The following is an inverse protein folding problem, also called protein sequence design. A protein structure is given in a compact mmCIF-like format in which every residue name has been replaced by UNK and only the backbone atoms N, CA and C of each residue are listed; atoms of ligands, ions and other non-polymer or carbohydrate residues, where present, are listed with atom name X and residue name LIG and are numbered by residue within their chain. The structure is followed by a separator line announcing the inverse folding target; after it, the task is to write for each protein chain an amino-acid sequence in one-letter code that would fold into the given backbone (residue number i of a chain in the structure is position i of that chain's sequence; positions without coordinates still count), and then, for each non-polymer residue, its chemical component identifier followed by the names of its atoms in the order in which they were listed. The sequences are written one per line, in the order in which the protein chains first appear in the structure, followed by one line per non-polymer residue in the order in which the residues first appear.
data_IF_694482403917
#
_entry.id   IF_694482403917
#
_cell.length_a   1.000
_cell.length_b   1.000
_cell.length_c   1.000
_cell.angle_alpha   90.00
_cell.angle_beta   90.00
_cell.angle_gamma   90.00
#
_symmetry.space_group_name_H-M   'P 1'
#
loop_
_entity.id
_entity.type
_entity.pdbx_description
1 polymer ?
#
# COMPACT_ATOMS: atom_id res chain seq x y z
N UNK A 1 -68.10 8.54 -10.42
CA UNK A 1 -66.78 8.71 -9.36
C UNK A 1 -66.44 6.96 -9.73
N UNK A 2 -65.96 7.01 -10.92
CA UNK A 2 -64.45 6.85 -11.22
C UNK A 2 -63.45 6.10 -10.38
N UNK A 3 -62.35 4.95 -10.19
CA UNK A 3 -61.26 4.87 -10.19
C UNK A 3 -61.11 3.42 -11.26
N UNK A 4 -60.93 3.12 -11.88
CA UNK A 4 -59.37 3.25 -12.73
C UNK A 4 -58.84 2.21 -12.38
N UNK A 5 -58.36 0.40 -13.24
CA UNK A 5 -57.76 -0.01 -12.74
C UNK A 5 -56.35 -0.19 -13.11
N UNK A 6 -55.51 -0.42 -12.53
CA UNK A 6 -53.94 -0.69 -12.79
C UNK A 6 -53.19 -1.87 -13.15
N UNK A 7 -53.16 -2.38 -14.52
CA UNK A 7 -52.57 -3.85 -14.52
C UNK A 7 -50.51 -3.62 -13.72
N UNK A 8 -50.66 -4.46 -12.96
CA UNK A 8 -49.05 -4.14 -12.58
C UNK A 8 -48.31 -4.87 -13.63
N UNK A 9 -47.78 -4.56 -14.39
CA UNK A 9 -46.66 -5.05 -15.17
C UNK A 9 -45.79 -5.28 -14.52
N UNK A 10 -45.40 -7.00 -14.19
CA UNK A 10 -44.36 -7.64 -13.44
C UNK A 10 -42.82 -7.53 -14.39
N UNK A 11 -42.24 -6.56 -14.04
CA UNK A 11 -40.95 -6.51 -14.79
C UNK A 11 -40.31 -7.95 -13.82
N UNK A 12 -39.57 -8.65 -14.75
CA UNK A 12 -38.54 -10.06 -14.29
C UNK A 12 -37.23 -9.10 -14.03
N UNK A 13 -36.58 -8.60 -13.33
CA UNK A 13 -34.89 -8.29 -13.12
C UNK A 13 -35.02 -9.19 -13.20
N UNK A 14 -34.37 -9.71 -13.88
CA UNK A 14 -32.48 -10.89 -14.37
C UNK A 14 -31.67 -10.87 -13.07
N UNK A 15 -32.07 -11.75 -12.21
CA UNK A 15 -30.80 -11.97 -11.02
C UNK A 15 -29.54 -12.39 -12.15
N UNK A 16 -28.82 -11.44 -12.77
CA UNK A 16 -27.58 -12.05 -12.57
C UNK A 16 -26.82 -13.27 -11.21
N UNK A 17 -27.04 -14.58 -11.74
CA UNK A 17 -26.46 -15.37 -11.22
C UNK A 17 -24.91 -15.11 -11.12
N UNK A 18 -24.25 -14.28 -9.87
CA UNK A 18 -23.06 -14.44 -9.26
C UNK A 18 -22.43 -15.78 -9.27
N UNK A 19 -21.77 -16.39 -9.89
CA UNK A 19 -20.91 -17.55 -9.54
C UNK A 19 -20.35 -17.18 -8.88
N UNK A 20 -20.11 -17.75 -7.36
CA UNK A 20 -19.52 -17.34 -6.27
C UNK A 20 -18.51 -18.39 -6.83
N UNK A 21 -17.00 -18.05 -7.04
CA UNK A 21 -16.03 -18.60 -7.29
C UNK A 21 -16.02 -19.59 -5.97
N UNK A 22 -16.35 -20.74 -5.58
CA UNK A 22 -16.06 -22.04 -4.56
C UNK A 22 -14.35 -22.47 -4.70
N UNK A 23 -13.32 -21.14 -4.50
CA UNK A 23 -12.03 -21.67 -4.20
C UNK A 23 -12.46 -22.52 -3.17
N UNK A 24 -11.59 -24.17 -2.87
CA UNK A 24 -11.75 -25.07 -1.99
C UNK A 24 -10.02 -24.99 -1.22
N UNK A 25 -8.90 -24.19 -1.84
CA UNK A 25 -8.23 -24.04 -0.56
C UNK A 25 -6.98 -23.11 -1.64
N UNK A 26 -5.71 -22.65 -1.28
CA UNK A 26 -4.74 -22.02 -2.30
C UNK A 26 -4.33 -23.19 -3.50
N UNK A 27 -4.58 -24.40 -3.23
CA UNK A 27 -4.46 -25.11 -4.66
C UNK A 27 -5.28 -24.64 -5.65
N UNK A 28 -6.27 -23.82 -5.32
CA UNK A 28 -6.86 -23.80 -6.50
C UNK A 28 -6.73 -22.13 -7.08
N UNK A 29 -6.03 -21.76 -7.02
CA UNK A 29 -5.17 -20.17 -7.33
C UNK A 29 -4.27 -20.94 -8.69
N UNK A 30 -4.19 -20.36 -9.27
CA UNK A 30 -3.73 -20.45 -11.03
C UNK A 30 -3.12 -18.85 -10.88
N UNK A 31 -3.41 -17.98 -10.64
CA UNK A 31 -2.89 -16.72 -10.96
C UNK A 31 -2.33 -15.95 -9.05
N UNK A 32 -1.29 -15.56 -9.41
CA UNK A 32 -0.83 -14.34 -8.59
C UNK A 32 -0.79 -13.09 -9.37
N UNK A 33 -1.41 -12.09 -8.84
CA UNK A 33 -1.06 -10.61 -9.62
C UNK A 33 -0.97 -9.94 -8.30
N UNK A 34 0.62 -9.64 -8.07
CA UNK A 34 0.90 -8.23 -7.48
C UNK A 34 1.26 -6.96 -8.11
N UNK A 35 0.06 -5.84 -7.44
CA UNK A 35 0.10 -4.52 -7.71
C UNK A 35 0.90 -3.70 -6.15
N UNK A 36 1.72 -3.05 -6.66
CA UNK A 36 1.87 -2.02 -5.82
C UNK A 36 2.03 -0.54 -6.12
N UNK A 37 1.24 -0.19 -5.09
CA UNK A 37 1.31 1.51 -5.06
C UNK A 37 2.20 2.10 -3.79
N UNK A 38 2.30 3.74 -3.78
CA UNK A 38 3.49 4.21 -3.25
C UNK A 38 2.77 4.84 -1.63
N UNK A 39 3.45 5.07 -0.55
CA UNK A 39 3.41 6.35 0.20
C UNK A 39 1.99 6.63 0.78
N UNK A 40 1.65 5.47 1.44
CA UNK A 40 0.41 6.20 2.14
C UNK A 40 0.38 4.59 3.29
N UNK A 41 -0.11 5.40 4.42
CA UNK A 41 -0.46 4.97 5.86
C UNK A 41 -2.28 4.42 5.58
N UNK A 42 -2.71 3.34 6.40
CA UNK A 42 -3.62 3.10 6.93
C UNK A 42 -4.09 3.90 7.28
N UNK A 43 -4.60 4.42 8.62
CA UNK A 43 -5.36 5.76 8.67
C UNK A 43 -5.34 6.87 7.78
N UNK A 44 -4.62 6.89 6.94
CA UNK A 44 -4.64 8.28 6.38
C UNK A 44 -6.13 7.59 5.16
N UNK A 45 -6.02 6.43 4.51
CA UNK A 45 -6.75 6.27 3.85
C UNK A 45 -8.65 5.89 4.44
N UNK A 46 -8.00 4.88 5.38
CA UNK A 46 -8.70 3.57 6.08
C UNK A 46 -9.03 4.24 7.19
N UNK A 47 -8.71 5.12 7.98
CA UNK A 47 -9.00 5.27 9.61
C UNK A 47 -9.93 5.87 10.15
N UNK A 48 -10.80 6.15 9.40
CA UNK A 48 -12.80 6.41 9.37
C UNK A 48 -13.33 5.32 8.91
N UNK A 49 -12.68 4.08 8.49
CA UNK A 49 -13.62 2.64 8.21
C UNK A 49 -14.06 2.12 9.02
N UNK A 50 -15.29 1.43 9.37
CA UNK A 50 -16.02 0.56 10.04
C UNK A 50 -15.41 -0.88 10.32
N UNK A 51 -15.11 -1.53 11.13
CA UNK A 51 -14.56 -2.64 11.75
C UNK A 51 -13.36 -2.98 11.31
N UNK A 52 -12.31 -1.79 10.99
CA UNK A 52 -10.64 -1.59 10.97
C UNK A 52 -10.04 -1.23 12.20
N UNK A 53 -8.84 -1.62 12.39
CA UNK A 53 -8.05 -0.71 13.54
C UNK A 53 -7.86 0.69 12.84
N UNK A 54 -8.70 1.67 13.09
CA UNK A 54 -8.79 2.97 12.77
C UNK A 54 -9.05 3.71 14.10
N UNK A 55 -9.15 5.29 13.77
CA UNK A 55 -9.92 5.91 14.35
C UNK A 55 -10.93 5.52 16.00
N UNK A 56 -11.62 4.31 15.38
CA UNK A 56 -12.40 3.64 16.85
C UNK A 56 -11.36 2.35 17.31
N UNK A 57 -10.21 2.15 16.84
CA UNK A 57 -9.65 1.12 17.37
C UNK A 57 -10.17 0.95 18.94
N UNK A 58 -10.74 -0.31 19.39
CA UNK A 58 -10.32 -0.77 20.85
C UNK A 58 -9.04 -1.02 21.50
N UNK A 59 -8.70 -1.01 21.01
CA UNK A 59 -6.86 -1.53 21.33
C UNK A 59 -5.81 -0.26 21.55
N UNK A 60 -6.38 0.93 21.04
CA UNK A 60 -5.69 2.23 21.04
C UNK A 60 -4.60 2.31 22.18
N UNK A 61 -3.44 2.56 21.54
CA UNK A 61 -2.54 3.02 22.40
C UNK A 61 -2.67 4.10 23.28
N UNK A 62 -2.27 4.20 24.53
CA UNK A 62 -2.44 5.37 25.32
C UNK A 62 -0.68 5.51 25.75
N UNK A 63 -0.27 6.99 25.87
CA UNK A 63 0.72 7.13 27.06
C UNK A 63 0.74 7.81 28.06
N UNK A 64 0.98 7.38 29.19
CA UNK A 64 0.63 7.87 30.41
C UNK A 64 -1.27 8.72 30.46
N UNK A 65 -1.89 8.16 29.89
CA UNK A 65 -3.46 8.50 29.68
C UNK A 65 -3.56 9.09 28.67
N UNK A 66 -2.39 9.97 27.86
CA UNK A 66 -2.67 10.13 26.63
C UNK A 66 -3.02 9.42 25.39
N UNK A 67 -4.15 9.48 24.72
CA UNK A 67 -4.45 8.52 23.37
C UNK A 67 -3.35 9.21 22.37
N UNK A 68 -2.21 8.23 21.40
CA UNK A 68 -1.45 7.96 20.81
C UNK A 68 -2.06 8.94 19.24
N UNK A 69 -3.61 9.65 19.37
CA UNK A 69 -3.78 10.30 18.35
C UNK A 69 -3.52 12.27 18.91
N UNK A 70 -2.95 11.83 20.17
CA UNK A 70 -2.88 13.75 20.57
C UNK A 70 -1.08 13.59 20.46
N UNK A 71 -1.05 14.15 19.38
CA UNK A 71 0.59 14.29 18.71
C UNK A 71 1.29 15.54 19.32
N UNK A 72 2.31 15.04 19.72
CA UNK A 72 2.75 16.80 20.47
C UNK A 72 2.82 17.54 19.58
N UNK A 73 2.89 19.37 20.11
CA UNK A 73 3.69 20.37 19.46
C UNK A 73 4.49 21.03 20.11
N UNK A 74 5.24 21.70 19.37
CA UNK A 74 6.43 22.69 19.90
C UNK A 74 6.08 23.70 19.48
N UNK A 75 6.68 24.90 20.54
CA UNK A 75 6.75 26.40 20.06
C UNK A 75 6.77 26.78 19.16
N UNK A 76 7.09 26.45 17.62
CA UNK A 76 7.92 26.62 16.46
C UNK A 76 6.72 26.35 15.67
N UNK A 77 5.86 25.46 16.27
CA UNK A 77 4.69 25.34 15.67
C UNK A 77 3.73 26.19 16.07
N UNK A 78 3.24 26.58 17.25
CA UNK A 78 1.90 26.99 17.91
C UNK A 78 2.20 26.93 19.20
N UNK A 79 2.03 28.26 19.95
CA UNK A 79 1.65 28.24 20.85
C UNK A 79 0.23 28.15 22.08
N UNK A 80 -0.51 28.09 20.78
CA UNK A 80 -2.09 27.95 21.03
C UNK A 80 -2.57 26.58 21.95
N UNK A 81 -1.74 25.10 21.78
CA UNK A 81 -2.09 24.50 21.84
C UNK A 81 -0.64 23.29 22.04
N UNK A 82 -0.96 22.34 22.99
CA UNK A 82 0.56 21.18 23.41
C UNK A 82 0.03 20.29 22.27
N UNK A 83 -1.07 20.05 21.95
CA UNK A 83 -1.56 18.85 21.25
C UNK A 83 -2.23 19.06 19.73
N UNK A 84 -2.06 18.41 18.99
CA UNK A 84 -2.76 18.52 17.16
C UNK A 84 -3.11 17.01 17.08
N UNK A 85 -4.33 17.13 16.87
CA UNK A 85 -4.76 15.54 16.29
C UNK A 85 -5.17 15.47 14.98
N UNK A 86 -5.25 13.80 14.59
CA UNK A 86 -5.82 13.74 13.29
C UNK A 86 -7.10 14.90 12.45
N UNK A 87 -6.75 15.22 11.13
CA UNK A 87 -7.77 16.56 11.10
C UNK A 87 -7.58 16.04 9.27
N UNK A 88 -9.24 16.62 9.09
CA UNK A 88 -9.30 15.93 7.78
C UNK A 88 -9.06 17.03 6.77
N UNK A 89 -8.28 16.21 5.61
CA UNK A 89 -7.43 17.13 4.44
C UNK A 89 -8.43 17.12 3.42
N UNK A 90 -9.37 18.68 3.89
CA UNK A 90 -10.60 18.57 2.80
C UNK A 90 -10.22 18.49 1.23
N UNK A 91 -10.61 18.23 0.20
CA UNK A 91 -10.46 19.36 -0.84
C UNK A 91 -11.68 19.93 -0.78
N UNK A 92 -10.99 21.12 -1.06
CA UNK A 92 -11.93 22.35 -1.22
C UNK A 92 -12.53 22.99 -2.73
N UNK A 93 -11.13 22.44 -3.49
CA UNK A 93 -11.00 23.49 -5.45
C UNK A 93 -10.17 24.05 -5.18
N UNK A 94 -9.48 24.71 -6.22
CA UNK A 94 -8.31 25.88 -6.27
C UNK A 94 -7.53 25.49 -7.44
N UNK A 95 -6.18 26.12 -7.67
CA UNK A 95 -5.49 25.88 -7.97
C UNK A 95 -4.48 24.73 -7.72
N UNK A 96 -2.97 24.08 -8.34
CA UNK A 96 -2.15 23.01 -7.72
C UNK A 96 -1.72 23.07 -6.18
N UNK A 97 -1.78 24.33 -6.18
CA UNK A 97 -1.27 24.28 -4.68
C UNK A 97 -2.68 24.83 -3.40
N UNK A 98 -3.65 24.12 -3.49
CA UNK A 98 -4.85 24.27 -2.70
C UNK A 98 -5.36 23.18 -2.86
N UNK A 99 -4.74 22.13 -3.88
CA UNK A 99 -4.96 20.28 -3.92
C UNK A 99 -4.41 19.74 -3.00
N UNK A 100 -5.52 19.10 -1.94
CA UNK A 100 -5.10 18.56 -0.95
C UNK A 100 -4.55 17.21 -0.96
N UNK A 101 -4.97 16.50 -2.76
CA UNK A 101 -4.92 15.08 -2.72
C UNK A 101 -3.10 15.39 -3.72
N UNK A 102 -2.65 16.57 -3.72
CA UNK A 102 -1.03 16.36 -4.23
C UNK A 102 -0.17 16.86 -3.16
N UNK A 103 -0.59 16.74 -1.99
CA UNK A 103 0.18 17.15 -0.47
C UNK A 103 1.15 16.10 -0.37
N UNK A 104 2.34 16.36 0.32
CA UNK A 104 3.65 15.56 0.78
C UNK A 104 2.72 15.86 2.72
N UNK A 105 3.12 14.54 3.31
CA UNK A 105 3.00 14.56 4.75
C UNK A 105 4.60 14.86 5.20
N UNK A 106 5.35 15.01 4.57
CA UNK A 106 6.69 15.38 5.38
C UNK A 106 7.70 14.39 4.41
N UNK A 107 8.58 13.48 5.35
CA UNK A 107 9.86 12.80 4.89
C UNK A 107 9.08 11.39 5.05
N UNK A 108 9.58 10.81 4.25
CA UNK A 108 9.87 9.18 4.46
C UNK A 108 10.92 8.59 4.89
N UNK A 109 11.56 9.30 5.20
CA UNK A 109 13.04 9.20 5.48
C UNK A 109 12.85 8.52 6.66
N UNK A 110 14.27 7.58 6.86
CA UNK A 110 14.63 6.83 8.38
C UNK A 110 14.35 7.15 9.36
N UNK A 111 15.21 8.65 9.31
CA UNK A 111 15.51 9.83 10.58
C UNK A 111 14.53 10.38 11.38
N UNK A 112 13.10 10.59 9.94
CA UNK A 112 12.39 11.46 10.36
C UNK A 112 11.08 10.64 10.50
N UNK A 113 10.59 9.89 10.13
CA UNK A 113 9.79 8.32 10.58
C UNK A 113 10.25 7.96 12.05
N UNK A 114 11.79 8.00 12.52
CA UNK A 114 12.23 7.26 13.69
C UNK A 114 11.95 8.26 14.67
N UNK A 115 12.33 8.78 14.48
CA UNK A 115 12.10 10.29 15.00
C UNK A 115 10.76 10.79 15.55
N UNK A 116 9.61 10.73 14.41
CA UNK A 116 8.41 10.76 14.90
C UNK A 116 7.43 9.41 15.21
N UNK A 117 8.01 8.33 15.13
CA UNK A 117 7.27 6.96 15.77
C UNK A 117 7.85 7.33 17.14
N UNK A 118 9.07 7.53 17.66
CA UNK A 118 9.45 8.03 19.50
C UNK A 118 9.45 7.21 19.77
N UNK A 119 10.33 5.78 19.57
CA UNK A 119 10.81 5.02 20.36
C UNK A 119 9.72 3.90 20.95
N UNK A 120 8.36 3.92 19.91
CA UNK A 120 6.64 3.19 20.35
C UNK A 120 6.07 4.20 21.03
N UNK A 121 6.44 5.30 21.68
CA UNK A 121 5.20 6.32 22.27
C UNK A 121 4.13 6.35 20.76
N UNK A 122 5.13 6.66 19.61
CA UNK A 122 4.16 7.17 18.10
C UNK A 122 3.64 8.33 18.51
N UNK A 123 4.34 9.54 18.98
CA UNK A 123 3.64 10.96 19.54
C UNK A 123 3.81 12.13 18.61
N UNK A 124 5.41 11.80 17.99
CA UNK A 124 6.14 13.11 17.83
C UNK A 124 5.31 13.06 16.19
N UNK A 125 4.66 12.74 15.45
CA UNK A 125 4.60 12.98 13.82
C UNK A 125 4.87 14.67 13.68
N UNK A 126 4.00 15.29 14.57
CA UNK A 126 3.67 17.21 13.89
C UNK A 126 4.88 17.86 14.25
N UNK A 127 6.33 16.98 15.04
CA UNK A 127 7.37 17.85 15.42
C UNK A 127 8.34 17.11 14.56
N UNK A 128 8.28 15.96 14.47
CA UNK A 128 10.06 15.51 13.90
C UNK A 128 9.23 14.77 12.40
N UNK A 129 8.26 14.99 12.26
CA UNK A 129 7.43 14.92 11.27
C UNK A 129 7.38 15.87 10.26
N UNK A 130 6.13 16.45 9.42
CA UNK A 130 5.14 18.01 9.70
C UNK A 130 3.90 17.84 10.60
N UNK A 131 3.09 18.45 10.95
CA UNK A 131 1.42 18.63 11.14
C UNK A 131 0.76 18.19 10.03
N UNK A 132 1.55 18.09 8.62
CA UNK A 132 0.94 17.34 7.88
C UNK A 132 0.33 15.83 7.66
N UNK A 133 1.48 15.01 8.67
CA UNK A 133 1.64 13.93 8.41
C UNK A 133 0.41 13.12 9.00
N UNK A 134 -0.56 13.89 9.88
CA UNK A 134 -1.43 13.51 10.67
C UNK A 134 -2.97 13.65 9.69
N UNK A 135 -2.64 13.77 8.35
CA UNK A 135 -4.28 14.72 7.85
C UNK A 135 -4.62 12.97 7.18
N UNK A 136 -5.98 12.90 7.55
CA UNK A 136 -6.77 11.93 6.81
C UNK A 136 -7.56 12.64 5.82
N UNK A 137 -7.90 11.31 4.63
CA UNK A 137 -8.77 11.34 3.81
C UNK A 137 -10.19 10.52 3.80
N UNK A 138 -11.89 11.42 3.56
CA UNK A 138 -12.70 10.67 4.27
C UNK A 138 -13.06 9.44 2.96
N UNK A 139 -14.05 8.16 2.93
CA UNK A 139 -14.98 7.28 2.15
C UNK A 139 -14.83 8.33 0.67
N UNK A 140 -15.23 9.36 0.91
CA UNK A 140 -15.90 10.31 -0.53
C UNK A 140 -14.61 10.84 -1.26
N UNK A 141 -13.53 11.27 -0.71
CA UNK A 141 -12.37 11.77 -1.30
C UNK A 141 -11.59 10.73 -2.15
N UNK A 142 -12.07 9.30 -1.66
CA UNK A 142 -11.04 7.97 -2.57
C UNK A 142 -12.13 6.88 -3.03
N UNK A 143 -13.06 7.27 -3.69
CA UNK A 143 -14.37 6.43 -4.17
C UNK A 143 -13.54 5.22 -4.51
N UNK A 144 -12.42 4.97 -5.53
CA UNK A 144 -12.15 3.40 -6.04
C UNK A 144 -11.23 3.06 -4.85
N UNK A 145 -10.78 3.20 -3.88
CA UNK A 145 -9.66 2.89 -2.81
C UNK A 145 -11.04 2.17 -2.17
N UNK A 146 -11.77 2.74 -1.79
CA UNK A 146 -13.24 2.53 -0.88
C UNK A 146 -14.05 1.13 -1.60
N UNK A 147 -14.24 1.02 -2.77
CA UNK A 147 -14.86 0.18 -3.29
C UNK A 147 -14.20 -0.85 -3.51
N UNK A 148 -12.75 -0.84 -3.75
CA UNK A 148 -12.34 -2.41 -3.52
C UNK A 148 -12.17 -3.23 -2.41
N UNK A 149 -11.87 -1.88 -1.12
CA UNK A 149 -11.63 -2.37 0.53
C UNK A 149 -13.40 -2.84 0.82
N UNK A 150 -14.52 -2.74 0.32
CA UNK A 150 -16.16 -2.71 1.02
C UNK A 150 -16.14 -3.82 0.15
N UNK A 151 -15.65 -4.34 -1.14
CA UNK A 151 -16.16 -5.45 -1.94
C UNK A 151 -15.12 -6.60 -2.05
N UNK A 152 -14.01 -6.58 -1.40
CA UNK A 152 -13.34 -7.55 -1.33
C UNK A 152 -12.69 -7.28 0.35
N UNK A 153 -11.37 -8.34 0.44
CA UNK A 153 -10.71 -8.66 1.87
C UNK A 153 -9.87 -7.41 2.30
N UNK A 154 -9.61 -6.48 2.84
CA UNK A 154 -8.87 -5.74 3.66
C UNK A 154 -8.26 -5.92 4.73
N UNK A 155 -6.52 -5.63 4.65
CA UNK A 155 -5.52 -6.36 5.66
C UNK A 155 -5.13 -4.78 6.87
N UNK A 156 -5.53 -4.73 7.72
CA UNK A 156 -5.48 -3.57 8.62
C UNK A 156 -3.82 -3.46 9.30
N UNK A 157 -3.23 -4.34 8.97
CA UNK A 157 -2.26 -5.01 10.77
C UNK A 157 -1.19 -5.08 9.13
N UNK A 158 -0.90 -4.76 7.93
CA UNK A 158 0.53 -4.66 7.03
C UNK A 158 1.18 -3.89 7.15
N UNK A 159 2.51 -4.37 7.55
CA UNK A 159 3.75 -3.11 7.80
C UNK A 159 4.53 -3.45 6.84
N UNK A 160 5.37 -2.39 6.94
CA UNK A 160 6.32 -2.25 5.55
C UNK A 160 7.83 -2.14 6.21
N UNK A 161 8.99 -2.67 5.35
CA UNK A 161 9.96 -2.69 6.23
C UNK A 161 11.23 -2.13 5.51
N UNK A 162 11.77 -1.31 6.11
CA UNK A 162 12.80 -0.19 5.81
C UNK A 162 14.54 -0.98 5.52
N UNK A 163 14.60 -1.47 4.26
CA UNK A 163 16.27 -1.87 4.15
C UNK A 163 16.91 -1.45 3.81
N UNK A 164 18.26 -0.46 4.18
CA UNK A 164 19.24 0.31 3.78
C UNK A 164 20.58 0.18 2.99
N UNK A 165 20.91 -1.55 2.68
CA UNK A 165 21.58 -1.69 1.81
C UNK A 165 21.97 -2.39 0.80
N UNK A 166 21.60 -1.64 -0.37
CA UNK A 166 21.96 -1.76 -1.55
C UNK A 166 23.39 -2.48 -1.97
N UNK A 167 24.06 -3.12 -3.05
CA UNK A 167 22.38 -3.68 -3.71
C UNK A 167 22.23 -5.29 -2.67
N UNK A 168 21.06 -5.48 -2.82
CA UNK A 168 20.72 -7.13 -1.86
C UNK A 168 21.32 -8.50 -2.41
N UNK A 169 21.37 -9.13 -1.98
CA UNK A 169 21.80 -10.45 -2.61
C UNK A 169 21.80 -11.66 -2.01
N UNK A 170 20.41 -11.39 -1.36
CA UNK A 170 19.55 -12.96 -0.85
C UNK A 170 18.59 -13.40 -2.25
N UNK A 171 18.73 -14.57 -1.99
CA UNK A 171 17.90 -15.37 -3.24
C UNK A 171 16.24 -14.59 -3.17
N UNK A 172 16.29 -13.89 -4.63
CA UNK A 172 14.94 -13.11 -4.63
C UNK A 172 13.79 -14.40 -5.45
N UNK A 173 12.14 -13.88 -4.42
CA UNK A 173 11.32 -14.67 -5.14
C UNK A 173 11.30 -15.38 -6.49
N UNK A 174 11.46 -14.62 -7.26
CA UNK A 174 11.70 -14.60 -9.05
C UNK A 174 12.84 -16.07 -9.26
N UNK A 175 14.28 -16.15 -8.90
CA UNK A 175 14.92 -17.48 -8.35
C UNK A 175 14.58 -18.20 -8.51
N UNK A 176 13.64 -18.40 -6.82
CA UNK A 176 12.71 -19.47 -6.35
C UNK A 176 11.66 -19.94 -7.88
N UNK A 177 10.87 -18.98 -7.91
CA UNK A 177 10.20 -19.62 -9.11
C UNK A 177 10.33 -20.33 -10.45
N UNK A 178 11.89 -19.57 -10.85
CA UNK A 178 12.67 -20.10 -11.87
C UNK A 178 12.70 -21.76 -11.40
N UNK A 179 13.45 -22.27 -10.45
CA UNK A 179 14.10 -23.19 -9.85
C UNK A 179 13.07 -24.04 -9.80
N UNK A 180 11.55 -23.24 -9.18
CA UNK A 180 10.33 -24.48 -9.03
C UNK A 180 9.45 -24.49 -10.54
N UNK A 181 9.82 -23.86 -12.02
CA UNK A 181 9.19 -23.78 -12.65
C UNK A 181 8.11 -23.04 -12.61
N UNK A 182 7.83 -22.06 -12.14
CA UNK A 182 6.76 -21.45 -12.14
C UNK A 182 6.55 -20.39 -12.92
N UNK A 183 6.46 -19.70 -13.84
CA UNK A 183 6.06 -18.69 -14.91
C UNK A 183 5.76 -17.09 -14.24
N UNK A 184 6.85 -16.83 -14.21
CA UNK A 184 6.33 -15.20 -13.51
C UNK A 184 7.01 -14.04 -14.83
N UNK A 185 6.49 -12.73 -14.14
CA UNK A 185 6.44 -11.88 -15.43
C UNK A 185 6.63 -10.41 -14.15
N UNK A 186 7.16 -9.35 -15.04
CA UNK A 186 6.83 -7.67 -14.35
C UNK A 186 6.45 -7.20 -15.71
N UNK A 187 5.23 -7.00 -15.37
CA UNK A 187 4.67 -5.83 -16.30
C UNK A 187 4.74 -4.09 -15.52
N UNK A 188 5.50 -3.54 -16.29
CA UNK A 188 5.84 -2.04 -16.35
C UNK A 188 5.55 -1.14 -16.94
N UNK A 189 6.04 0.32 -16.63
CA UNK A 189 6.41 1.37 -17.99
C UNK A 189 7.87 1.05 -17.61
N UNK A 190 8.27 2.32 -18.65
CA UNK A 190 9.46 2.81 -18.67
C UNK A 190 10.07 3.56 -17.76
N UNK A 191 9.20 4.37 -16.88
CA UNK A 191 9.51 5.45 -16.06
C UNK A 191 8.40 4.80 -14.82
N UNK A 192 9.42 3.71 -13.91
CA UNK A 192 8.88 2.92 -13.04
C UNK A 192 8.86 3.54 -11.80
N UNK A 193 9.27 5.20 -11.87
CA UNK A 193 9.66 5.81 -10.38
C UNK A 193 10.51 4.51 -9.17
N UNK A 194 11.26 3.64 -10.40
CA UNK A 194 12.26 2.99 -9.17
C UNK A 194 11.51 1.58 -8.05
N UNK A 195 10.15 1.66 -8.37
CA UNK A 195 9.23 1.27 -7.73
C UNK A 195 9.74 -0.77 -7.84
N UNK A 196 10.01 -1.02 -9.39
CA UNK A 196 10.79 -2.67 -9.52
C UNK A 196 11.62 -2.89 -8.41
N UNK A 197 11.03 -3.07 -7.35
CA UNK A 197 12.74 -3.87 -6.37
C UNK A 197 13.37 -4.64 -6.69
N UNK A 198 13.34 -5.49 -7.82
CA UNK A 198 13.94 -6.37 -8.19
C UNK A 198 14.85 -5.44 -8.45
N UNK A 199 15.10 -4.39 -9.39
CA UNK A 199 16.31 -3.22 -9.34
C UNK A 199 17.29 -3.20 -8.24
N UNK A 200 16.96 -3.54 -7.31
CA UNK A 200 17.80 -3.65 -6.14
C UNK A 200 18.74 -4.93 -5.67
N UNK A 201 18.58 -5.38 -6.56
CA UNK A 201 19.28 -7.05 -6.19
C UNK A 201 20.40 -7.08 -7.13
N UNK A 202 21.69 -7.47 -6.48
CA UNK A 202 22.74 -7.77 -7.15
C UNK A 202 22.61 -8.41 -8.33
N UNK A 203 21.91 -9.77 -8.71
CA UNK A 203 21.89 -10.49 -9.30
C UNK A 203 20.73 -10.04 -10.82
N UNK A 204 20.25 -9.08 -10.52
CA UNK A 204 19.03 -8.46 -11.48
C UNK A 204 19.79 -7.33 -12.42
N UNK A 205 20.70 -6.66 -11.22
CA UNK A 205 21.92 -5.71 -11.68
C UNK A 205 22.42 -6.09 -12.58
N UNK A 206 23.56 -7.49 -12.26
CA UNK A 206 24.19 -7.95 -13.41
C UNK A 206 23.53 -9.13 -14.72
N UNK A 207 22.54 -9.07 -14.37
CA UNK A 207 21.42 -10.02 -15.50
C UNK A 207 21.89 -9.19 -16.96
N UNK A 208 22.81 -10.20 -17.86
CA UNK A 208 22.41 -9.83 -19.48
C UNK A 208 21.29 -9.67 -19.86
N UNK A 209 21.13 -9.28 -21.24
CA UNK A 209 20.11 -9.16 -22.35
C UNK A 209 19.88 -9.87 -22.39
N UNK A 210 18.72 -10.94 -22.97
CA UNK A 210 18.59 -12.45 -22.84
C UNK A 210 18.28 -13.43 -22.23
N UNK A 211 18.90 -13.05 -20.82
CA UNK A 211 18.74 -13.76 -19.66
C UNK A 211 17.02 -13.69 -18.71
N UNK A 212 16.60 -14.73 -18.40
CA UNK A 212 15.15 -14.55 -18.10
C UNK A 212 15.42 -13.83 -17.42
N UNK A 213 15.53 -13.37 -16.07
CA UNK A 213 15.61 -12.01 -14.89
C UNK A 213 16.05 -10.69 -15.58
N UNK A 214 16.84 -10.92 -16.70
CA UNK A 214 16.67 -9.26 -17.34
C UNK A 214 15.26 -9.58 -18.17
N UNK A 215 14.78 -10.13 -19.11
CA UNK A 215 13.71 -9.83 -20.17
C UNK A 215 12.45 -10.01 -19.13
N UNK A 216 12.45 -10.93 -18.03
CA UNK A 216 11.28 -10.77 -17.51
C UNK A 216 11.10 -9.90 -16.26
N UNK A 217 12.66 -9.86 -15.29
CA UNK A 217 12.13 -9.03 -14.25
C UNK A 217 12.26 -7.08 -14.70
N UNK A 218 13.95 -7.05 -15.21
CA UNK A 218 14.22 -5.63 -15.65
C UNK A 218 13.47 -4.83 -16.68
N UNK A 219 13.54 -5.31 -18.03
CA UNK A 219 12.95 -5.35 -19.01
C UNK A 219 11.35 -5.15 -18.79
N UNK A 220 10.96 -6.78 -18.48
CA UNK A 220 9.37 -6.06 -18.35
C UNK A 220 8.79 -6.50 -19.94
N UNK A 221 7.36 -6.53 -19.53
CA UNK A 221 6.32 -6.37 -20.33
C UNK A 221 5.93 -5.32 -19.98
N UNK A 222 5.05 -4.31 -20.96
CA UNK A 222 4.21 -3.64 -21.03
C UNK A 222 2.92 -3.37 -19.93
N UNK A 223 2.40 -2.42 -19.86
CA UNK A 223 1.09 -2.71 -19.03
C UNK A 223 -0.13 -3.29 -20.32
N UNK A 224 0.12 -2.72 -20.86
CA UNK A 224 -0.94 -3.00 -22.41
C UNK A 224 -1.02 -4.79 -22.74
N UNK A 225 0.47 -4.92 -22.66
CA UNK A 225 0.22 -6.69 -22.31
C UNK A 225 -0.17 -7.51 -21.15
N UNK A 226 -0.34 -6.97 -20.13
CA UNK A 226 -0.95 -7.31 -19.22
C UNK A 226 -2.43 -7.28 -19.77
N UNK A 227 -2.91 -6.13 -19.40
CA UNK A 227 -4.45 -6.49 -20.20
C UNK A 227 -4.72 -7.43 -21.31
N UNK A 228 -3.98 -7.36 -21.70
CA UNK A 228 -4.55 -8.70 -23.26
C UNK A 228 -4.51 -9.98 -22.63
N UNK A 229 -3.61 -10.53 -21.82
CA UNK A 229 -2.90 -11.62 -21.13
C UNK A 229 -4.52 -11.91 -20.12
N UNK A 230 -4.56 -10.99 -19.20
CA UNK A 230 -5.54 -11.37 -18.37
C UNK A 230 -7.02 -11.45 -19.10
N UNK A 231 -7.53 -10.33 -20.16
CA UNK A 231 -8.34 -10.89 -21.00
C UNK A 231 -8.61 -12.28 -21.67
N UNK A 232 -7.38 -12.77 -22.21
CA UNK A 232 -7.47 -14.35 -22.66
C UNK A 232 -7.16 -15.44 -21.64
N UNK A 233 -6.80 -14.89 -20.67
CA UNK A 233 -7.21 -16.08 -19.40
C UNK A 233 -5.56 -16.79 -19.02
N UNK A 234 -4.64 -15.57 -20.07
CA UNK A 234 -3.31 -16.43 -20.29
C UNK A 234 -1.72 -15.48 -19.44
N UNK A 235 -2.01 -15.32 -18.52
CA UNK A 235 -1.51 -14.63 -17.28
C UNK A 235 -0.69 -15.78 -17.12
N UNK A 236 0.81 -15.12 -16.41
CA UNK A 236 1.91 -15.90 -16.02
C UNK A 236 1.21 -16.47 -14.36
N UNK A 237 1.48 -17.52 -12.96
CA UNK A 237 1.54 -18.04 -12.57
C UNK A 237 1.41 -16.61 -11.23
N UNK A 238 2.46 -15.77 -11.60
CA UNK A 238 3.35 -14.85 -10.65
C UNK A 238 2.98 -13.22 -11.31
N UNK A 239 2.46 -12.49 -11.57
CA UNK A 239 2.26 -11.07 -12.46
C UNK A 239 2.65 -10.07 -11.27
N UNK A 240 3.55 -9.30 -11.64
CA UNK A 240 3.70 -8.02 -10.89
C UNK A 240 3.85 -6.55 -11.66
N UNK A 241 3.10 -5.76 -11.23
CA UNK A 241 2.61 -4.77 -11.98
C UNK A 241 3.20 -3.57 -10.77
N UNK A 242 3.78 -2.69 -12.13
CA UNK A 242 4.49 -1.65 -11.54
C UNK A 242 4.08 -0.26 -12.44
N UNK A 243 3.41 0.60 -11.84
CA UNK A 243 2.59 1.45 -12.32
C UNK A 243 3.99 2.76 -13.51
N UNK A 244 3.35 3.08 -14.27
CA UNK A 244 4.17 4.58 -14.43
C UNK A 244 4.07 5.52 -13.18
N UNK A 245 5.20 6.11 -13.35
CA UNK A 245 5.35 7.26 -11.83
C UNK A 245 4.25 8.03 -11.52
N UNK A 246 3.53 8.75 -12.74
CA UNK A 246 2.18 9.54 -12.37
C UNK A 246 1.63 9.28 -12.28
N UNK A 247 1.27 7.57 -12.09
CA UNK A 247 0.52 6.91 -11.43
C UNK A 247 0.58 6.39 -10.01
N UNK A 248 1.48 5.94 -9.25
CA UNK A 248 1.98 5.59 -8.17
C UNK A 248 1.52 5.97 -7.07
N UNK A 249 0.96 7.13 -6.84
CA UNK A 249 0.54 7.92 -6.41
C UNK A 249 1.99 8.04 -5.04
N UNK A 250 3.14 8.29 -5.22
CA UNK A 250 4.17 8.83 -4.55
C UNK A 250 3.60 10.65 -5.23
N UNK A 251 3.91 11.04 -3.74
CA UNK A 251 3.72 12.45 -3.90
C UNK A 251 4.52 13.15 -4.66
N UNK A 252 4.37 14.59 -5.97
CA UNK A 252 3.10 14.68 -5.85
C UNK A 252 1.71 14.06 -6.37
N UNK A 253 1.90 13.27 -6.73
CA UNK A 253 0.92 12.08 -7.77
C UNK A 253 -0.13 11.80 -6.91
N UNK A 254 -1.34 12.19 -7.20
CA UNK A 254 -2.53 12.19 -6.15
C UNK A 254 -3.15 10.65 -6.28
N UNK A 255 -4.07 10.92 -4.87
CA UNK A 255 -4.76 9.53 -4.76
C UNK A 255 -5.54 9.18 -5.70
N UNK A 256 -5.92 10.14 -6.47
CA UNK A 256 -6.76 9.98 -7.91
C UNK A 256 -6.50 9.50 -8.73
N UNK A 257 -5.23 9.92 -9.43
CA UNK A 257 -4.27 9.60 -10.26
C UNK A 257 -4.17 7.79 -9.72
N UNK A 258 -3.50 7.65 -8.66
CA UNK A 258 -3.57 5.99 -8.56
C UNK A 258 -4.55 5.25 -8.65
N UNK A 259 -5.85 5.24 -8.32
CA UNK A 259 -7.21 5.42 -8.01
C UNK A 259 -7.55 4.73 -9.36
N UNK A 260 -6.99 5.39 -10.61
CA UNK A 260 -7.63 5.26 -12.27
C UNK A 260 -6.83 3.70 -12.68
N UNK A 261 -5.72 3.39 -12.09
CA UNK A 261 -4.52 2.29 -12.48
C UNK A 261 -5.08 1.27 -11.42
N UNK A 262 -6.16 1.25 -10.41
CA UNK A 262 -6.46 0.50 -9.32
C UNK A 262 -7.45 0.43 -9.85
N UNK A 263 -8.48 0.96 -10.41
CA UNK A 263 -9.38 0.46 -11.07
C UNK A 263 -8.97 -0.50 -12.35
N UNK A 264 -8.15 0.21 -13.65
CA UNK A 264 -7.87 -0.97 -14.56
C UNK A 264 -7.01 -2.09 -14.47
N UNK A 265 -6.03 -2.17 -13.06
CA UNK A 265 -5.54 -3.80 -13.22
C UNK A 265 -6.77 -4.18 -12.31
N UNK A 266 -7.83 -3.92 -11.16
CA UNK A 266 -8.98 -4.68 -11.23
C UNK A 266 -9.88 -4.96 -12.03
N UNK A 267 -10.47 -4.24 -12.77
CA UNK A 267 -11.25 -4.45 -14.05
C UNK A 267 -10.72 -5.46 -14.69
N UNK A 268 -9.23 -5.52 -15.13
CA UNK A 268 -8.66 -6.55 -15.93
C UNK A 268 -8.86 -7.62 -15.51
N UNK A 269 -8.52 -7.85 -14.10
CA UNK A 269 -8.85 -9.32 -12.94
C UNK A 269 -10.48 -9.67 -12.97
N UNK A 270 -11.24 -8.77 -12.77
CA UNK A 270 -12.43 -9.22 -12.40
C UNK A 270 -13.22 -9.67 -13.84
N UNK A 271 -12.87 -9.15 -15.10
CA UNK A 271 -13.20 -9.27 -16.27
C UNK A 271 -11.96 -10.67 -17.07
N UNK A 272 -11.20 -10.97 -16.38
CA UNK A 272 -10.55 -12.39 -16.91
C UNK A 272 -11.78 -13.84 -16.90
N UNK A 273 -11.65 -14.40 -17.84
CA UNK A 273 -11.75 -16.03 -17.63
C UNK A 273 -11.37 -16.75 -16.50
N UNK A 274 -10.18 -16.16 -15.84
CA UNK A 274 -10.04 -17.18 -14.47
C UNK A 274 -9.78 -16.14 -13.36
N UNK A 275 -11.06 -15.21 -13.76
CA UNK A 275 -11.12 -14.31 -12.53
C UNK A 275 -11.66 -15.27 -10.80
N UNK A 276 -12.02 -16.68 -11.10
CA UNK A 276 -11.86 -17.20 -9.77
C UNK A 276 -10.89 -17.91 -9.49
N UNK A 277 -9.78 -17.82 -10.10
CA UNK A 277 -8.56 -18.38 -10.24
C UNK A 277 -7.47 -17.61 -9.77
N UNK A 278 -7.45 -16.48 -9.82
CA UNK A 278 -6.88 -15.29 -9.76
C UNK A 278 -6.96 -14.63 -8.06
N UNK A 279 -5.67 -14.15 -7.70
CA UNK A 279 -5.79 -13.16 -6.74
C UNK A 279 -4.62 -12.22 -6.92
N UNK A 280 -5.62 -11.31 -6.44
CA UNK A 280 -5.14 -9.99 -6.91
C UNK A 280 -4.74 -9.31 -5.85
N UNK A 281 -3.48 -8.62 -5.24
CA UNK A 281 -3.17 -8.14 -3.70
C UNK A 281 -2.58 -6.30 -4.27
N UNK A 282 -2.87 -5.74 -3.49
CA UNK A 282 -2.96 -4.23 -3.96
C UNK A 282 -2.36 -3.79 -2.81
N UNK A 283 -1.06 -3.30 -2.52
CA UNK A 283 -0.28 -3.29 -0.92
C UNK A 283 0.65 -1.61 -1.87
N UNK A 284 1.59 -1.01 -0.71
CA UNK A 284 1.40 0.25 -0.71
C UNK A 284 3.00 -0.36 -0.37
N UNK A 285 4.22 0.65 -0.92
CA UNK A 285 5.57 0.62 -0.79
C UNK A 285 6.13 0.63 0.83
N UNK A 286 5.23 2.14 1.27
CA UNK A 286 5.82 2.25 2.36
C UNK A 286 4.49 3.71 3.03
N UNK A 287 4.88 4.26 4.18
CA UNK A 287 3.66 5.78 4.49
C UNK A 287 3.83 6.48 3.96
N UNK A 288 4.48 7.10 3.51
CA UNK A 288 4.92 8.55 2.60
C UNK A 288 5.24 9.61 3.94
N UNK A 289 5.20 9.04 5.29
CA UNK A 289 5.63 10.10 6.15
C UNK A 289 4.38 10.67 6.58
N UNK A 290 3.21 9.65 5.97
CA UNK A 290 1.93 9.57 7.01
C UNK A 290 1.80 8.82 8.20
N UNK A 291 0.92 9.34 8.68
CA UNK A 291 1.18 9.10 10.64
C UNK A 291 0.02 7.48 10.38
N UNK A 292 0.59 6.10 10.88
CA UNK A 292 -0.55 5.76 11.82
C UNK A 292 -0.12 5.25 12.91
N UNK A 293 -1.32 5.06 13.25
CA UNK A 293 -1.54 4.87 15.22
C UNK A 293 -1.01 3.33 15.52
N UNK A 294 -0.57 2.47 14.51
CA UNK A 294 -0.69 0.62 14.85
C UNK A 294 1.05 0.92 14.91
N UNK A 295 1.46 0.78 16.12
CA UNK A 295 3.05 0.40 16.60
C UNK A 295 3.24 -0.82 15.90
N UNK A 296 4.15 -0.86 14.97
CA UNK A 296 4.61 -1.92 14.16
C UNK A 296 4.86 -2.93 15.31
N UNK A 297 4.80 -4.28 14.82
CA UNK A 297 5.29 -5.22 15.45
C UNK A 297 6.82 -5.81 15.13
N UNK A 298 7.40 -5.24 16.19
CA UNK A 298 9.16 -6.04 16.61
C UNK A 298 8.82 -7.35 17.70
N UNK A 299 10.07 -7.85 16.59
CA UNK A 299 10.70 -9.19 17.68
C UNK A 299 11.19 -8.47 18.99
N UNK A 300 10.86 -9.16 20.03
CA UNK A 300 11.52 -9.17 21.21
C UNK A 300 12.86 -8.56 21.18
N UNK A 301 13.51 -8.21 21.88
CA UNK A 301 14.90 -7.15 22.10
C UNK A 301 16.05 -8.35 22.00
N UNK A 302 16.94 -8.74 20.51
CA UNK A 302 17.83 -9.10 21.09
C UNK A 302 17.78 -10.81 20.63
N UNK A 303 16.40 -10.64 19.48
CA UNK A 303 15.71 -11.99 19.02
C UNK A 303 16.92 -11.85 17.79
N UNK A 304 17.63 -13.71 17.83
CA UNK A 304 18.38 -14.13 16.95
C UNK A 304 17.97 -13.67 15.27
N UNK A 305 18.82 -13.18 14.71
CA UNK A 305 18.60 -12.56 12.90
C UNK A 305 17.64 -11.60 13.24
N UNK A 306 16.86 -10.88 13.52
CA UNK A 306 16.10 -10.11 13.53
C UNK A 306 16.66 -8.79 14.07
N UNK A 307 17.77 -8.53 14.48
CA UNK A 307 18.85 -7.79 15.07
C UNK A 307 19.92 -7.13 14.65
N UNK A 308 20.70 -5.83 13.73
CA UNK A 308 21.39 -5.93 12.91
C UNK A 308 21.92 -4.88 14.44
N UNK A 309 23.94 -5.35 14.26
CA UNK A 309 24.62 -4.72 15.04
C UNK A 309 24.98 -3.41 14.36
N UNK A 310 24.45 -2.42 15.07
CA UNK A 310 25.03 -0.77 14.40
C UNK A 310 26.55 -0.59 14.82
N UNK A 311 27.49 -1.08 14.24
CA UNK A 311 28.99 -0.37 14.50
C UNK A 311 29.47 0.89 14.93
N UNK A 312 28.67 1.98 13.94
CA UNK A 312 28.46 3.18 13.92
C UNK A 312 28.27 3.99 15.13
N UNK A 313 27.02 3.55 15.88
CA UNK A 313 26.21 4.44 16.78
C UNK A 313 25.66 5.49 16.51
N UNK A 314 25.25 5.62 14.70
CA UNK A 314 24.80 6.11 14.13
C UNK A 314 23.28 6.48 14.05
N UNK A 315 22.76 4.96 13.86
CA UNK A 315 21.15 4.00 13.79
C UNK A 315 20.81 4.36 15.85
N UNK A 316 19.91 5.47 16.20
CA UNK A 316 19.88 5.40 17.59
C UNK A 316 19.31 4.47 18.36
N UNK A 317 19.21 3.91 20.04
CA UNK A 317 19.14 2.73 20.26
C UNK A 317 18.54 1.39 19.62
N UNK A 318 17.35 1.84 18.99
CA UNK A 318 16.78 1.21 18.61
C UNK A 318 17.10 -0.39 17.47
N UNK A 319 18.61 -0.85 17.89
CA UNK A 319 19.03 -1.46 17.27
C UNK A 319 20.44 -1.97 18.23
N UNK A 320 20.29 -2.42 19.81
CA UNK A 320 21.19 -2.58 20.33
C UNK A 320 21.37 -3.62 20.70
N UNK A 321 22.56 -4.30 19.98
CA UNK A 321 22.69 -5.76 20.31
C UNK A 321 23.51 -6.04 21.57
N UNK A 322 23.08 -7.48 21.80
CA UNK A 322 23.83 -8.20 22.80
C UNK A 322 24.88 -8.83 22.48
N UNK A 323 26.02 -9.20 22.61
CA UNK A 323 26.87 -10.35 22.63
C UNK A 323 26.92 -10.80 24.30
N UNK A 324 25.99 -11.88 23.89
CA UNK A 324 26.53 -13.27 25.07
C UNK A 324 26.40 -14.31 24.28
#
# INVERSE_FOLDING_TARGET
MTQLGLLARILATGFSVVNLAHATGLADIDHVVLFMQENRAFDHYFGTMAGVRGFNDANLQTNDGVPVWKQLTTTDLTNETTYVTPWYLNYLGGNWSEATQCMIAGSNGWYQNHAAWNHGTNDHWAMNNTPWSIGFYKRKDLPTQWALVDNWIVADMYQGDGFNCYPLKWKTAAEYYEDAGVSWQVFQDADNFDDNAFSWFQQFQDAKKGTSLHERGIKGLPLNTFYEQAANGTLPEVSYIIGPAQLSEHAPYSPHDGAWLENKIAEAVIKSPKYSKTVLIISFDETGGWFDHVDPYRSPDRTPGEWLDDPYGQVTELWKISTA
#
